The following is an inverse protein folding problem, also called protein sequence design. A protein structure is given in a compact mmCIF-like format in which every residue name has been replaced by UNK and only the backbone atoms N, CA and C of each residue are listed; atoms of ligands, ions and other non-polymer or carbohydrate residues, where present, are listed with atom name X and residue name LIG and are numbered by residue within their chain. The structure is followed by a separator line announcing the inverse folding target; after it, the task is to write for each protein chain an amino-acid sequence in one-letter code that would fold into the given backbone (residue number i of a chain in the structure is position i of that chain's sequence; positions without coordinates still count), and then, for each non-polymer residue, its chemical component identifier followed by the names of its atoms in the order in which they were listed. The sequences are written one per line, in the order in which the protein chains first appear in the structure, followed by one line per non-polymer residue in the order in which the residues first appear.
data_IF_495310190691
#
_entry.id   IF_495310190691
#
_cell.length_a   1.000
_cell.length_b   1.000
_cell.length_c   1.000
_cell.angle_alpha   90.00
_cell.angle_beta   90.00
_cell.angle_gamma   90.00
#
_symmetry.space_group_name_H-M   'P 1'
#
loop_
_entity.id
_entity.type
_entity.pdbx_description
1 polymer ?
#
# COMPACT_ATOMS: atom_id res chain seq x y z
N UNK A 1 26.50 -19.49 17.63
CA UNK A 1 25.30 -18.66 17.68
C UNK A 1 25.49 -17.32 17.09
N UNK A 2 25.11 -17.18 15.88
CA UNK A 2 25.12 -15.58 15.42
C UNK A 2 24.55 -14.70 15.98
N UNK A 3 24.75 -13.67 16.80
CA UNK A 3 24.32 -12.60 17.05
C UNK A 3 23.06 -11.84 16.21
N UNK A 4 21.70 -12.37 16.38
CA UNK A 4 21.06 -11.04 15.35
C UNK A 4 21.44 -9.68 16.04
N UNK A 5 21.73 -8.73 15.29
CA UNK A 5 22.30 -7.50 15.49
C UNK A 5 20.52 -6.76 14.98
N UNK A 6 20.18 -6.14 15.93
CA UNK A 6 19.11 -5.56 15.62
C UNK A 6 18.74 -4.55 14.96
N UNK A 7 18.10 -4.54 13.50
CA UNK A 7 18.35 -3.11 12.74
C UNK A 7 17.73 -2.36 13.09
N UNK A 8 18.89 -1.53 12.77
CA UNK A 8 19.07 0.03 13.43
C UNK A 8 18.18 0.81 12.69
N UNK A 9 18.04 0.32 11.73
CA UNK A 9 17.50 1.23 10.49
C UNK A 9 16.03 0.27 9.49
N UNK A 10 15.06 0.07 9.03
CA UNK A 10 14.47 -0.77 8.47
C UNK A 10 14.09 -0.14 7.55
N UNK A 11 14.56 -0.94 6.29
CA UNK A 11 14.14 -0.07 5.14
C UNK A 11 13.34 -1.19 4.31
N UNK A 12 12.70 -0.69 3.37
CA UNK A 12 11.69 -1.53 2.98
C UNK A 12 11.46 -1.26 1.34
N UNK A 13 11.31 -1.44 0.14
CA UNK A 13 10.86 -1.17 -1.32
C UNK A 13 9.27 -1.89 -1.25
N UNK A 14 9.02 -0.63 -2.00
CA UNK A 14 7.11 -0.65 -2.54
C UNK A 14 6.54 -0.64 -3.44
N UNK A 15 5.78 -0.79 -4.06
CA UNK A 15 5.47 -0.87 -5.13
C UNK A 15 3.36 -0.96 -5.50
N UNK A 16 3.05 0.02 -6.08
CA UNK A 16 1.48 -0.46 -6.03
C UNK A 16 1.00 -0.30 -8.18
N UNK A 17 0.43 -1.47 -7.63
CA UNK A 17 -0.67 -1.50 -9.02
C UNK A 17 -2.28 -0.72 -9.25
N UNK A 18 -2.67 0.43 -9.92
CA UNK A 18 -4.25 0.68 -9.90
C UNK A 18 -4.80 0.52 -11.27
N UNK A 19 -6.31 0.47 -10.84
CA UNK A 19 -7.11 0.98 -12.39
C UNK A 19 -6.86 1.92 -13.67
N UNK A 20 -6.38 3.22 -13.43
CA UNK A 20 -6.12 4.03 -13.35
C UNK A 20 -4.72 4.67 -13.12
N UNK A 21 -4.23 5.81 -13.70
CA UNK A 21 -3.52 6.83 -13.58
C UNK A 21 -3.73 8.05 -12.57
N UNK A 22 -4.91 8.26 -12.70
CA UNK A 22 -5.46 9.09 -11.72
C UNK A 22 -6.64 8.62 -10.65
N UNK A 23 -5.80 9.14 -9.48
CA UNK A 23 -6.03 8.63 -8.09
C UNK A 23 -7.74 9.11 -7.80
N UNK A 24 -8.47 9.95 -8.35
CA UNK A 24 -9.50 10.26 -8.08
C UNK A 24 -10.48 9.34 -8.74
N UNK A 25 -10.48 8.73 -9.39
CA UNK A 25 -11.22 8.11 -10.50
C UNK A 25 -10.46 6.44 -10.66
N UNK A 26 -9.68 6.16 -9.91
CA UNK A 26 -8.68 4.54 -10.14
C UNK A 26 -8.42 4.52 -8.84
N UNK A 27 -8.27 3.35 -8.18
CA UNK A 27 -8.08 2.36 -7.14
C UNK A 27 -7.07 1.29 -7.59
N UNK A 28 -6.64 1.35 -6.17
CA UNK A 28 -5.56 0.24 -5.93
C UNK A 28 -6.12 -0.90 -5.82
N UNK A 29 -5.25 -1.51 -7.07
CA UNK A 29 -5.50 -3.16 -7.10
C UNK A 29 -4.86 -4.25 -6.61
N UNK A 30 -3.42 -4.01 -6.25
CA UNK A 30 -2.33 -4.58 -5.96
C UNK A 30 -1.33 -3.75 -5.11
N UNK A 31 -0.24 -4.13 -4.15
CA UNK A 31 0.79 -3.66 -3.70
C UNK A 31 2.00 -4.94 -3.38
N UNK A 32 3.32 -4.24 -3.01
CA UNK A 32 4.08 -5.37 -2.65
C UNK A 32 4.77 -4.60 -1.58
N UNK A 33 5.41 -5.16 -0.41
CA UNK A 33 6.11 -4.36 0.26
C UNK A 33 6.99 -5.31 0.89
N UNK A 34 8.55 -5.08 0.29
CA UNK A 34 9.65 -6.19 0.82
C UNK A 34 10.77 -5.40 1.67
N UNK A 35 10.80 -5.53 2.79
CA UNK A 35 11.87 -5.22 3.59
C UNK A 35 13.00 -5.91 3.38
N UNK A 36 14.43 -5.23 3.48
CA UNK A 36 15.39 -5.74 3.59
C UNK A 36 15.67 -6.90 4.46
N UNK A 37 15.96 -8.65 3.78
CA UNK A 37 16.41 -9.67 4.29
C UNK A 37 14.62 -10.82 4.64
N UNK A 38 13.76 -9.75 4.13
CA UNK A 38 12.41 -10.91 4.62
C UNK A 38 11.43 -11.32 3.65
N UNK A 39 10.87 -11.68 3.58
CA UNK A 39 10.30 -12.24 2.47
C UNK A 39 8.90 -11.05 2.33
N UNK A 40 8.58 -10.67 0.49
CA UNK A 40 7.81 -10.06 0.53
C UNK A 40 6.05 -10.31 0.61
N UNK A 41 5.51 -8.92 1.62
CA UNK A 41 4.34 -9.18 2.08
C UNK A 41 3.35 -8.44 0.80
N UNK A 42 2.55 -9.17 0.41
CA UNK A 42 1.75 -9.41 -1.13
C UNK A 42 0.22 -8.74 -0.64
N UNK A 43 -0.21 -7.68 -0.93
CA UNK A 43 -1.58 -7.22 -0.75
C UNK A 43 -2.32 -7.42 -2.04
N UNK A 44 -3.43 -8.18 -2.34
CA UNK A 44 -4.35 -8.32 -3.48
C UNK A 44 -5.57 -7.55 -2.83
N UNK A 45 -6.16 -7.03 -3.75
CA UNK A 45 -7.56 -5.99 -3.65
C UNK A 45 -8.73 -7.34 -3.68
N UNK A 46 -8.11 -8.42 -4.71
CA UNK A 46 -9.62 -9.51 -4.70
C UNK A 46 -9.82 -10.75 -3.42
N UNK A 47 -8.61 -10.31 -2.29
CA UNK A 47 -9.00 -10.86 -1.17
C UNK A 47 -9.92 -10.32 0.21
N UNK A 48 -10.20 -9.01 -0.31
CA UNK A 48 -11.00 -8.12 0.88
C UNK A 48 -12.20 -8.11 0.51
N UNK A 49 -13.04 -7.87 1.66
CA UNK A 49 -14.66 -8.20 1.47
C UNK A 49 -15.32 -7.36 0.49
N UNK A 50 -15.08 -6.04 0.05
CA UNK A 50 -15.75 -5.13 -0.64
C UNK A 50 -15.81 -5.99 -1.87
N UNK A 51 -14.56 -6.40 -2.14
CA UNK A 51 -14.30 -6.87 -3.40
C UNK A 51 -15.06 -8.40 -3.83
N UNK A 52 -14.84 -9.32 -2.87
CA UNK A 52 -15.80 -10.27 -2.81
C UNK A 52 -17.46 -10.22 -3.00
N UNK A 53 -17.91 -9.24 -2.06
CA UNK A 53 -19.43 -8.44 -2.05
C UNK A 53 -19.47 -8.05 -3.40
N UNK A 54 -18.41 -7.88 -4.63
CA UNK A 54 -18.83 -7.83 -5.68
C UNK A 54 -18.27 -6.08 -5.83
N UNK A 55 -18.16 -5.64 -4.72
CA UNK A 55 -17.83 -3.71 -4.78
C UNK A 55 -16.22 -3.95 -5.32
N UNK A 56 -15.62 -3.55 -6.40
CA UNK A 56 -14.84 -4.00 -6.68
C UNK A 56 -14.00 -2.22 -6.93
N UNK A 57 -14.81 -0.90 -6.65
CA UNK A 57 -14.57 0.63 -6.39
C UNK A 57 -14.17 0.78 -4.70
N UNK A 58 -14.33 -0.05 -3.85
CA UNK A 58 -13.95 0.42 -2.48
C UNK A 58 -12.95 -0.18 -2.12
N UNK A 59 -11.28 0.09 -2.47
CA UNK A 59 -10.40 0.03 -1.86
C UNK A 59 -9.65 -0.13 -0.36
N UNK A 60 -10.88 0.72 0.27
CA UNK A 60 -10.29 1.71 1.99
C UNK A 60 -9.97 0.79 2.79
N UNK A 61 -9.73 -0.34 3.11
CA UNK A 61 -9.38 -1.82 3.74
C UNK A 61 -7.90 -2.06 2.83
N UNK A 62 -7.59 -2.32 1.29
CA UNK A 62 -6.84 -2.56 0.86
C UNK A 62 -5.88 -1.46 1.17
N UNK A 63 -6.03 0.00 1.05
CA UNK A 63 -5.04 1.24 1.00
C UNK A 63 -4.45 1.25 2.38
N UNK A 64 -5.88 1.10 3.62
CA UNK A 64 -5.49 1.42 5.36
C UNK A 64 -3.92 0.01 5.32
N UNK A 65 -4.32 -1.32 4.80
CA UNK A 65 -3.46 -2.19 5.29
C UNK A 65 -2.09 -2.01 5.01
N UNK A 66 -2.18 -1.81 3.27
CA UNK A 66 -0.87 -0.83 2.83
C UNK A 66 -0.45 0.47 3.38
N UNK A 67 -0.84 1.29 3.68
CA UNK A 67 0.15 2.46 4.78
C UNK A 67 0.17 1.86 6.01
N UNK A 68 -0.33 1.28 6.66
CA UNK A 68 -0.22 0.41 8.12
C UNK A 68 1.43 -0.15 7.88
N UNK A 69 1.39 -1.46 6.93
CA UNK A 69 2.46 -1.59 6.84
C UNK A 69 3.87 -0.81 6.34
N UNK A 70 3.76 -0.13 5.56
CA UNK A 70 4.40 1.11 4.72
C UNK A 70 5.25 1.85 6.48
N UNK A 71 4.06 2.18 7.12
CA UNK A 71 4.63 3.25 8.74
C UNK A 71 5.36 2.06 9.26
N UNK A 72 5.32 0.99 9.35
CA UNK A 72 6.27 0.22 10.25
C UNK A 72 7.87 0.27 9.70
N UNK A 73 7.95 0.65 8.57
CA UNK A 73 9.64 0.89 8.05
C UNK A 73 10.18 2.44 8.11
N UNK A 74 11.50 2.42 8.20
CA UNK A 74 12.11 3.99 8.89
C UNK A 74 12.44 4.39 7.14
N UNK A 75 12.69 3.87 5.98
CA UNK A 75 12.76 4.06 5.27
C UNK A 75 12.49 3.45 3.92
N UNK A 76 11.51 4.37 3.25
CA UNK A 76 10.88 3.00 2.06
C UNK A 76 11.69 3.97 0.61
N UNK A 77 11.21 2.36 0.30
CA UNK A 77 11.98 2.99 -1.61
C UNK A 77 11.11 2.53 -2.68
N UNK A 78 10.78 3.29 -3.47
CA UNK A 78 9.94 3.00 -4.96
C UNK A 78 10.47 3.41 -5.75
N UNK A 79 9.86 3.01 -6.98
CA UNK A 79 10.53 3.58 -8.55
C UNK A 79 9.35 4.79 -8.57
N UNK A 80 9.63 5.67 -8.89
CA UNK A 80 8.93 6.82 -9.11
C UNK A 80 8.06 7.66 -8.17
N UNK A 81 8.11 6.65 -7.33
CA UNK A 81 7.31 6.48 -5.44
C UNK A 81 6.57 8.23 -4.80
N UNK A 82 7.78 9.05 -5.30
CA UNK A 82 7.45 10.36 -5.01
C UNK A 82 6.52 11.16 -6.09
N UNK A 83 6.20 10.60 -7.12
CA UNK A 83 5.41 11.18 -8.01
C UNK A 83 4.37 10.62 -8.39
N UNK A 84 3.94 9.12 -8.21
CA UNK A 84 3.06 8.25 -8.36
C UNK A 84 2.58 7.73 -7.23
N UNK A 85 3.34 6.85 -6.50
CA UNK A 85 3.15 5.82 -5.45
C UNK A 85 1.97 6.49 -4.20
N UNK A 86 3.03 6.95 -3.54
CA UNK A 86 2.46 8.16 -2.44
C UNK A 86 1.57 8.88 -2.98
N UNK A 87 1.06 9.98 -3.60
CA UNK A 87 0.30 10.46 -3.96
C UNK A 87 -1.14 9.77 -4.17
N UNK A 88 -0.71 9.01 -4.96
CA UNK A 88 -2.16 7.67 -4.85
C UNK A 88 -2.67 7.24 -3.78
N UNK A 89 -1.92 6.65 -3.35
CA UNK A 89 -2.12 5.96 -2.21
C UNK A 89 -2.95 7.13 -0.68
N UNK A 90 -2.03 8.61 -0.81
CA UNK A 90 -2.36 9.32 -0.13
C UNK A 90 -3.97 10.00 -0.26
N UNK A 91 -4.17 10.19 -1.34
CA UNK A 91 -5.60 10.66 -2.43
C UNK A 91 -6.25 9.62 -1.84
N UNK A 92 -6.25 8.01 -1.99
CA UNK A 92 -7.53 7.02 -1.76
C UNK A 92 -7.51 6.98 -0.01
N UNK A 93 -6.22 7.48 0.58
CA UNK A 93 -6.41 7.04 1.93
C UNK A 93 -7.37 8.15 2.37
N UNK A 94 -7.47 9.31 2.28
CA UNK A 94 -8.23 10.53 2.56
C UNK A 94 -9.78 9.84 2.17
N UNK A 95 -10.22 9.74 0.88
CA UNK A 95 -11.46 9.57 0.11
C UNK A 95 -12.06 7.90 0.61
N UNK A 96 -11.40 7.46 0.69
CA UNK A 96 -11.75 5.85 1.51
C UNK A 96 -11.54 5.70 2.93
N UNK A 97 -11.06 6.94 3.86
CA UNK A 97 -10.94 7.20 5.17
C UNK A 97 -12.04 7.94 5.86
N UNK A 98 -12.13 9.23 4.97
CA UNK A 98 -13.52 10.46 5.81
C UNK A 98 -14.79 9.87 5.63
N UNK A 99 -14.92 9.10 4.92
CA UNK A 99 -16.34 9.02 4.52
C UNK A 99 -17.35 9.65 3.15
N UNK A 100 -16.17 9.96 2.13
CA UNK A 100 -16.01 11.47 1.54
C UNK A 100 -17.27 10.71 0.67
N UNK A 101 -18.13 11.27 0.71
CA UNK A 101 -19.69 11.25 -0.43
C UNK A 101 -18.86 12.05 -1.54
N UNK A 102 -18.74 10.83 -2.57
CA UNK A 102 -18.87 11.26 -3.95
C UNK A 102 -20.13 10.95 -4.17
#
# INVERSE_FOLDING_TARGET
MVKQTEEVISIATFDIETSNLSADFGRVLCAVVKQVGKKPIIFRGDTYASWKKGNKYDDSMLVKDIIEELNKHDVLIAHNGMKFDRPFLNTRAYSGLSGGTG
#
